data_IF_888342807921
#
_entry.id   IF_888342807921
#
_cell.length_a   1.000
_cell.length_b   1.000
_cell.length_c   1.000
_cell.angle_alpha   90.00
_cell.angle_beta   90.00
_cell.angle_gamma   90.00
#
_symmetry.space_group_name_H-M   'P 1'
#
loop_
_entity.id
_entity.type
_entity.pdbx_description
1 polymer ?
#
# COMPACT_ATOMS: atom_id res chain seq x y z
N UNK A 1 -20.41 -7.75 -7.11
CA UNK A 1 -19.46 -7.03 -6.48
C UNK A 1 -17.88 -7.91 -5.80
N UNK A 2 -17.21 -7.25 -5.59
CA UNK A 2 -15.91 -7.76 -5.27
C UNK A 2 -16.12 -8.63 -3.79
N UNK A 3 -15.93 -9.85 -3.74
CA UNK A 3 -15.77 -10.56 -2.29
C UNK A 3 -14.97 -9.95 -1.30
N UNK A 4 -14.87 -9.86 -0.35
CA UNK A 4 -13.91 -9.58 1.03
C UNK A 4 -13.58 -10.98 1.30
N UNK A 5 -11.92 -11.16 1.21
CA UNK A 5 -10.77 -11.66 0.97
C UNK A 5 -9.80 -11.38 2.23
N UNK A 6 -9.34 -12.57 2.19
CA UNK A 6 -8.05 -12.71 3.30
C UNK A 6 -6.36 -12.36 2.19
N UNK A 7 -5.80 -11.57 2.48
CA UNK A 7 -4.66 -11.60 1.32
C UNK A 7 -3.32 -11.69 2.37
N UNK A 8 -2.96 -12.74 2.45
CA UNK A 8 -1.38 -13.11 3.14
C UNK A 8 -0.06 -13.43 2.64
N UNK A 9 0.65 -12.42 3.05
CA UNK A 9 1.31 -12.18 2.78
C UNK A 9 3.31 -13.06 3.78
N UNK A 10 4.15 -12.73 3.90
CA UNK A 10 5.26 -13.26 4.62
C UNK A 10 4.87 -12.28 5.66
N UNK A 11 5.40 -10.72 5.75
CA UNK A 11 5.29 -10.20 6.92
C UNK A 11 3.89 -8.98 7.01
N UNK A 12 3.37 -9.57 6.16
CA UNK A 12 1.96 -8.44 6.20
C UNK A 12 0.78 -9.68 6.25
N UNK A 13 -0.26 -9.21 6.88
CA UNK A 13 -1.51 -9.79 6.51
C UNK A 13 -2.70 -8.85 6.29
N UNK A 14 -3.61 -8.92 4.98
CA UNK A 14 -4.45 -7.89 4.76
C UNK A 14 -5.82 -8.40 5.29
N UNK A 15 -6.69 -8.07 6.05
CA UNK A 15 -7.78 -8.80 6.54
C UNK A 15 -8.85 -7.73 6.18
N UNK A 16 -10.39 -8.21 5.89
CA UNK A 16 -11.41 -7.55 5.42
C UNK A 16 -11.32 -6.66 6.67
N UNK A 17 -11.69 -5.58 6.50
CA UNK A 17 -12.04 -4.16 7.46
C UNK A 17 -13.44 -4.68 8.12
N UNK A 18 -13.50 -4.86 9.58
CA UNK A 18 -14.64 -4.77 10.19
C UNK A 18 -14.74 -4.18 11.20
N UNK A 19 -16.00 -4.09 12.49
CA UNK A 19 -16.01 -3.23 13.35
C UNK A 19 -15.19 -3.35 15.05
N UNK A 20 -14.97 -4.73 14.75
CA UNK A 20 -14.00 -5.43 15.99
C UNK A 20 -12.58 -4.63 15.93
N UNK A 21 -12.38 -4.42 14.42
CA UNK A 21 -10.85 -3.68 14.19
C UNK A 21 -10.76 -2.05 15.08
N UNK A 22 -11.96 -1.72 15.79
CA UNK A 22 -11.73 -0.30 16.42
C UNK A 22 -10.62 0.21 16.95
N UNK A 23 -10.16 -0.94 18.22
CA UNK A 23 -9.60 -0.32 19.52
C UNK A 23 -8.33 -0.39 18.52
N UNK A 24 -8.08 -1.52 17.94
CA UNK A 24 -6.50 -1.64 17.05
C UNK A 24 -6.15 -0.15 15.93
N UNK A 25 -7.03 -0.06 15.38
CA UNK A 25 -6.89 1.06 14.25
C UNK A 25 -6.70 2.07 15.18
N UNK A 26 -7.54 2.73 16.33
CA UNK A 26 -7.75 4.13 16.96
C UNK A 26 -5.90 3.39 17.93
N UNK A 27 -5.68 2.52 18.17
CA UNK A 27 -4.07 2.19 18.76
C UNK A 27 -3.07 2.53 17.62
N UNK A 28 -3.54 2.00 16.42
CA UNK A 28 -2.36 2.58 15.67
C UNK A 28 -2.26 3.57 14.97
N UNK A 29 -3.36 4.44 15.07
CA UNK A 29 -3.13 6.03 14.42
C UNK A 29 -3.09 7.25 15.76
N UNK A 30 -3.09 6.34 16.84
CA UNK A 30 -2.45 7.32 18.11
C UNK A 30 -0.88 7.55 18.32
N UNK A 31 -0.40 6.82 17.87
CA UNK A 31 1.75 6.57 17.32
C UNK A 31 2.12 8.15 17.03
N UNK A 32 2.83 8.51 16.92
CA UNK A 32 3.10 10.10 16.23
C UNK A 32 2.67 10.32 14.92
N UNK A 33 1.91 11.06 15.48
CA UNK A 33 0.77 12.02 14.26
C UNK A 33 1.65 12.78 13.09
N UNK A 34 2.90 13.06 13.11
CA UNK A 34 3.76 13.99 12.56
C UNK A 34 3.73 13.36 11.49
N UNK A 35 3.68 11.96 11.20
CA UNK A 35 3.59 11.39 9.79
C UNK A 35 2.20 11.50 8.82
N UNK A 36 1.32 12.04 9.40
CA UNK A 36 -0.23 12.13 8.78
C UNK A 36 -0.64 13.15 8.30
N UNK A 37 0.57 13.86 7.87
CA UNK A 37 -0.13 15.31 7.25
C UNK A 37 -0.97 15.35 6.75
N UNK A 38 -0.70 14.69 5.33
CA UNK A 38 -1.76 14.01 3.95
C UNK A 38 -2.40 13.17 4.00
N UNK A 39 -2.37 12.41 5.18
CA UNK A 39 -3.47 11.33 4.94
C UNK A 39 -4.44 11.41 6.18
N UNK A 40 -5.83 11.33 5.92
CA UNK A 40 -7.03 10.84 6.96
C UNK A 40 -6.43 9.74 8.05
N UNK A 41 -5.90 9.72 8.84
CA UNK A 41 -5.88 8.33 10.12
C UNK A 41 -6.49 9.11 11.05
N UNK A 42 -7.56 8.03 11.76
CA UNK A 42 -8.42 8.47 12.80
C UNK A 42 -7.78 8.39 14.46
N UNK A 43 -8.40 9.49 15.03
CA UNK A 43 -7.43 10.36 16.27
C UNK A 43 -8.74 9.58 17.23
N UNK A 44 -8.64 8.28 17.92
CA UNK A 44 -9.16 8.28 19.29
C UNK A 44 -10.22 7.15 18.46
N UNK A 45 -10.93 6.16 19.31
CA UNK A 45 -11.92 5.20 19.35
C UNK A 45 -13.12 5.88 18.52
N UNK A 46 -13.94 6.68 18.84
CA UNK A 46 -14.65 6.88 18.43
C UNK A 46 -14.73 7.16 17.22
N UNK A 47 -13.56 8.73 16.47
CA UNK A 47 -13.07 8.74 14.96
C UNK A 47 -12.27 7.19 14.28
N UNK A 48 -12.14 6.37 14.83
CA UNK A 48 -11.79 5.15 14.52
C UNK A 48 -12.94 3.89 14.17
N UNK A 49 -14.21 4.17 15.03
CA UNK A 49 -15.58 3.67 14.68
C UNK A 49 -16.24 4.07 13.04
N UNK A 50 -16.16 5.67 13.26
CA UNK A 50 -16.73 6.02 12.39
C UNK A 50 -16.03 6.03 11.06
N UNK A 51 -14.72 5.89 11.23
CA UNK A 51 -13.59 5.73 9.77
C UNK A 51 -13.98 4.19 9.11
N UNK A 52 -14.11 3.21 10.39
CA UNK A 52 -14.59 1.83 9.64
C UNK A 52 -16.19 1.96 9.28
N UNK A 53 -16.96 2.62 9.92
CA UNK A 53 -18.45 2.49 9.91
C UNK A 53 -18.92 3.55 7.70
N UNK A 54 -18.03 4.26 7.88
CA UNK A 54 -17.95 5.05 6.55
C UNK A 54 -17.54 3.89 4.97
N UNK A 55 -16.10 3.06 5.85
CA UNK A 55 -15.29 2.47 4.83
C UNK A 55 -16.26 1.22 4.64
N UNK A 56 -16.58 0.45 5.56
CA UNK A 56 -18.18 -0.70 5.49
C UNK A 56 -19.02 -0.07 4.29
N UNK A 57 -19.87 0.96 4.94
CA UNK A 57 -20.80 1.64 3.82
C UNK A 57 -20.03 1.78 2.86
N UNK A 58 -19.26 2.25 2.01
CA UNK A 58 -18.51 2.20 0.69
C UNK A 58 -18.82 0.85 0.16
N UNK A 59 -18.49 -0.04 1.19
CA UNK A 59 -18.09 -1.90 0.50
C UNK A 59 -19.62 -1.90 0.10
N UNK A 60 -20.55 -1.99 1.29
CA UNK A 60 -22.40 -2.05 0.92
C UNK A 60 -22.38 -1.14 -0.50
N UNK A 61 -22.32 -0.36 -0.64
CA UNK A 61 -22.40 0.43 -1.91
C UNK A 61 -21.74 0.00 -3.45
N UNK A 62 -20.83 -1.27 -3.11
CA UNK A 62 -20.14 -1.49 -3.85
C UNK A 62 -18.69 -0.55 -4.49
N UNK A 63 -18.44 0.33 -3.32
CA UNK A 63 -17.50 1.38 -4.19
C UNK A 63 -15.99 1.19 -3.89
N UNK A 64 -15.88 0.44 -2.37
CA UNK A 64 -14.68 -0.11 -1.87
C UNK A 64 -14.54 -1.63 -1.62
N UNK A 65 -13.25 -1.88 -1.02
CA UNK A 65 -13.09 -3.03 -0.67
C UNK A 65 -11.79 -2.47 0.61
N UNK A 66 -12.29 -2.48 1.99
CA UNK A 66 -11.15 -2.11 2.79
C UNK A 66 -10.77 -3.20 3.27
N UNK A 67 -9.50 -3.00 4.00
CA UNK A 67 -8.61 -4.24 4.87
C UNK A 67 -7.98 -3.45 5.83
N UNK A 68 -7.95 -3.78 6.95
CA UNK A 68 -6.64 -4.00 8.07
C UNK A 68 -5.65 -4.55 7.73
N UNK A 69 -4.55 -3.90 8.15
CA UNK A 69 -3.04 -4.51 7.55
C UNK A 69 -2.78 -4.59 8.75
N UNK A 70 -2.42 -6.14 9.15
CA UNK A 70 -2.19 -6.33 10.60
C UNK A 70 -0.87 -7.33 9.75
N UNK A 71 0.32 -6.53 10.79
CA UNK A 71 1.42 -7.37 11.18
C UNK A 71 2.06 -8.63 10.96
N UNK A 72 2.21 -9.38 10.50
CA UNK A 72 2.73 -11.12 10.98
C UNK A 72 3.89 -11.61 12.08
N UNK A 73 4.36 -10.48 12.26
CA UNK A 73 5.30 -10.70 13.48
C UNK A 73 4.56 -10.68 14.73
N UNK A 74 3.98 -9.94 15.35
CA UNK A 74 3.24 -9.89 16.13
C UNK A 74 1.87 -9.73 16.49
N UNK A 75 0.96 -10.32 15.23
CA UNK A 75 -0.61 -10.30 15.11
C UNK A 75 -1.05 -8.32 15.14
N UNK A 76 -0.81 -7.39 15.30
CA UNK A 76 -0.93 -6.45 15.26
C UNK A 76 -1.39 -5.54 13.56
N UNK A 77 -2.66 -5.03 14.69
CA UNK A 77 -2.84 -4.10 13.13
C UNK A 77 -2.24 -2.83 13.42
N UNK A 78 -1.48 -2.82 12.18
CA UNK A 78 -0.94 -1.81 11.61
C UNK A 78 -0.83 -0.37 10.85
N UNK A 79 -2.13 -0.63 10.51
CA UNK A 79 -2.60 0.73 9.28
C UNK A 79 -4.18 0.26 8.81
N UNK A 80 -4.40 1.12 7.85
CA UNK A 80 -5.36 0.07 6.92
C UNK A 80 -4.85 0.56 5.28
N UNK A 81 -5.61 -0.14 4.67
CA UNK A 81 -5.89 0.25 2.84
C UNK A 81 -7.17 -0.08 2.39
N UNK A 82 -7.16 0.11 0.82
CA UNK A 82 -8.65 -0.46 0.19
C UNK A 82 -8.54 -0.17 -1.37
N UNK A 83 -8.82 -0.85 -1.82
CA UNK A 83 -9.86 -0.92 -3.34
C UNK A 83 -10.23 0.43 -3.27
N UNK A 84 -10.51 1.33 -4.04
CA UNK A 84 -11.65 2.28 -4.59
C UNK A 84 -11.93 2.27 -5.82
N UNK A 85 -13.13 3.22 -5.70
CA UNK A 85 -13.05 3.98 -7.25
C UNK A 85 -13.23 2.18 -8.00
N UNK A 86 -13.73 1.10 -7.72
CA UNK A 86 -14.28 0.35 -8.22
C UNK A 86 -15.09 0.23 -9.92
N UNK A 87 -14.30 0.75 -11.08
CA UNK A 87 -14.94 0.91 -12.70
C UNK A 87 -15.19 -0.48 -12.90
N UNK A 88 -16.41 -0.35 -13.60
CA UNK A 88 -16.89 -2.02 -14.78
C UNK A 88 -17.36 -0.97 -15.79
N UNK A 89 -16.30 -1.59 -16.42
CA UNK A 89 -16.31 -1.07 -18.19
C UNK A 89 -17.40 -1.70 -19.05
N UNK A 90 -18.30 -0.95 -19.09
CA UNK A 90 -19.65 -1.63 -20.11
C UNK A 90 -19.17 -2.15 -21.29
N UNK A 91 -19.61 -3.46 -21.90
CA UNK A 91 -18.84 -3.95 -23.23
C UNK A 91 -19.52 -2.60 -24.39
N UNK A 92 -19.17 -3.46 -25.52
CA UNK A 92 -19.17 -1.88 -26.90
C UNK A 92 -19.93 -1.52 -26.75
N UNK A 93 -20.24 -0.05 -26.53
CA UNK A 93 -21.43 0.41 -26.51
C UNK A 93 -22.00 0.97 -27.98
N UNK A 94 -22.90 0.21 -28.27
CA UNK A 94 -24.04 0.40 -29.20
C UNK A 94 -24.94 1.65 -29.17
N UNK A 95 -24.57 2.22 -29.91
CA UNK A 95 -24.75 4.01 -29.91
C UNK A 95 -25.92 3.82 -31.16
N UNK A 96 -27.31 4.25 -31.34
CA UNK A 96 -27.99 4.58 -30.17
C UNK A 96 -27.88 3.63 -29.08
N UNK A 97 -28.32 3.67 -27.75
CA UNK A 97 -28.70 2.84 -26.34
C UNK A 97 -29.98 1.76 -26.89
N UNK A 98 -29.62 0.04 -27.58
CA UNK A 98 -30.47 -0.61 -27.52
C UNK A 98 -31.72 -0.82 -26.15
N UNK A 99 -33.04 0.06 -26.15
CA UNK A 99 -33.71 0.26 -24.74
C UNK A 99 -34.07 -1.97 -24.29
N UNK A 100 -33.78 -2.66 -23.28
CA UNK A 100 -33.71 -3.32 -22.91
C UNK A 100 -32.65 -4.50 -23.17
N UNK A 101 -31.43 -4.10 -23.53
CA UNK A 101 -30.01 -4.26 -23.08
C UNK A 101 -29.31 -4.18 -22.29
N UNK A 102 -29.76 -4.89 -21.16
CA UNK A 102 -28.52 -4.30 -19.69
C UNK A 102 -27.18 -4.20 -19.83
N UNK A 103 -26.61 -3.77 -19.55
CA UNK A 103 -25.08 -3.29 -19.46
C UNK A 103 -24.75 -4.67 -17.98
N UNK A 104 -24.28 -5.15 -18.81
CA UNK A 104 -23.49 -5.99 -17.34
C UNK A 104 -24.52 -5.98 -16.32
N UNK A 105 -24.24 -7.13 -15.45
CA UNK A 105 -24.64 -7.46 -13.67
C UNK A 105 -23.33 -7.07 -12.93
N UNK A 106 -23.85 -5.81 -12.54
CA UNK A 106 -22.67 -5.37 -11.83
C UNK A 106 -23.23 -6.06 -10.40
N UNK A 107 -23.80 -7.11 -10.01
CA UNK A 107 -23.82 -8.06 -9.16
C UNK A 107 -22.71 -8.92 -8.71
N UNK A 108 -22.29 -9.32 -9.64
CA UNK A 108 -21.17 -10.51 -10.27
C UNK A 108 -20.12 -10.14 -10.95
N UNK A 109 -20.03 -9.43 -11.64
CA UNK A 109 -18.84 -8.96 -11.84
C UNK A 109 -18.07 -8.23 -10.92
N UNK A 110 -16.42 -8.73 -11.47
CA UNK A 110 -15.31 -8.16 -10.90
C UNK A 110 -14.81 -6.61 -11.82
N UNK A 111 -14.28 -5.65 -10.84
CA UNK A 111 -14.09 -4.55 -11.46
C UNK A 111 -12.91 -4.47 -12.62
N UNK A 112 -13.16 -4.17 -14.14
CA UNK A 112 -12.17 -3.85 -15.12
C UNK A 112 -11.09 -3.02 -14.60
N UNK A 113 -11.23 -2.33 -13.38
CA UNK A 113 -10.08 -0.80 -13.17
C UNK A 113 -10.40 -0.62 -11.82
N UNK A 114 -9.32 -0.38 -10.79
CA UNK A 114 -9.79 -0.48 -9.44
C UNK A 114 -8.70 0.70 -8.88
N UNK A 115 -8.73 1.78 -7.94
CA UNK A 115 -7.62 2.63 -7.14
C UNK A 115 -7.40 1.88 -6.28
N UNK A 116 -5.72 1.82 -5.97
CA UNK A 116 -5.04 0.86 -4.34
C UNK A 116 -5.46 2.54 -3.61
N UNK A 117 -5.92 3.06 -2.69
CA UNK A 117 -6.24 4.30 -2.16
C UNK A 117 -6.17 4.53 -0.85
N UNK A 118 -6.22 5.42 0.50
CA UNK A 118 -6.43 5.66 1.67
C UNK A 118 -5.49 4.81 2.38
N UNK A 119 -4.15 4.46 2.18
CA UNK A 119 -2.93 3.88 2.70
C UNK A 119 -2.58 4.63 4.02
N UNK A 120 -2.78 3.92 4.61
CA UNK A 120 -1.94 4.35 6.08
C UNK A 120 -1.07 3.46 6.99
N UNK A 121 -0.35 3.53 7.69
CA UNK A 121 0.68 2.55 8.45
C UNK A 121 1.04 3.33 9.95
N UNK A 122 0.59 2.87 10.74
CA UNK A 122 1.46 3.11 11.75
C UNK A 122 2.94 3.93 11.66
N UNK A 123 3.90 4.45 12.44
CA UNK A 123 5.30 4.95 12.36
C UNK A 123 5.93 3.76 12.33
N UNK A 124 5.63 2.96 13.23
CA UNK A 124 6.47 1.73 13.64
C UNK A 124 6.47 0.73 12.34
N UNK A 125 5.31 1.03 11.68
CA UNK A 125 5.22 -0.08 10.46
C UNK A 125 5.79 0.43 8.82
N UNK A 126 6.52 2.10 8.75
CA UNK A 126 6.71 2.40 8.26
C UNK A 126 8.41 2.25 7.73
N UNK A 127 8.70 2.31 6.40
CA UNK A 127 10.09 1.46 6.20
C UNK A 127 10.26 0.17 6.19
N UNK A 128 9.48 -0.59 6.23
CA UNK A 128 9.62 -1.89 7.60
C UNK A 128 9.33 -3.02 5.78
N UNK A 129 9.12 -2.34 4.74
CA UNK A 129 9.06 -3.69 3.81
C UNK A 129 7.19 -3.74 3.59
N UNK A 130 6.39 -3.67 5.02
CA UNK A 130 5.26 -4.02 5.12
C UNK A 130 4.46 -3.26 3.72
N UNK A 131 4.30 -2.39 3.96
CA UNK A 131 3.34 -1.45 2.79
C UNK A 131 3.83 -2.06 1.34
N UNK A 132 4.92 -2.13 1.03
CA UNK A 132 5.48 -3.02 -0.03
C UNK A 132 5.13 -4.32 -0.61
N UNK A 133 4.71 -4.85 0.47
CA UNK A 133 4.07 -6.38 0.13
C UNK A 133 2.89 -6.44 0.47
N UNK A 134 2.13 -5.71 1.39
CA UNK A 134 0.80 -5.20 1.05
C UNK A 134 0.38 -5.01 -0.18
N UNK A 135 0.91 -4.08 -0.64
CA UNK A 135 0.64 -3.52 -2.48
C UNK A 135 1.17 -4.41 -3.16
N UNK A 136 1.88 -5.82 -3.01
CA UNK A 136 2.14 -6.58 -4.03
C UNK A 136 1.12 -7.45 -3.89
N UNK A 137 0.53 -8.09 -2.64
CA UNK A 137 -0.82 -8.50 -2.17
C UNK A 137 -1.55 -8.19 -3.29
N UNK A 138 -2.18 -6.76 -2.95
CA UNK A 138 -3.31 -6.51 -4.10
C UNK A 138 -3.09 -6.27 -5.11
N UNK A 139 -1.91 -6.15 -5.77
CA UNK A 139 -1.55 -6.08 -7.12
C UNK A 139 -1.91 -7.12 -7.76
N UNK A 140 -1.58 -8.18 -6.69
CA UNK A 140 -1.77 -9.79 -7.55
C UNK A 140 -2.96 -10.08 -7.86
N UNK A 141 -3.71 -9.85 -6.29
CA UNK A 141 -5.21 -10.00 -6.08
C UNK A 141 -6.22 -9.17 -7.46
N UNK A 142 -5.65 -7.92 -7.31
CA UNK A 142 -6.06 -7.25 -8.93
C UNK A 142 -6.27 -7.71 -10.58
N UNK A 143 -4.93 -7.92 -10.44
CA UNK A 143 -4.63 -8.34 -11.80
C UNK A 143 -4.60 -9.89 -11.77
N UNK A 144 -4.70 -11.06 -11.06
CA UNK A 144 -4.48 -12.28 -11.45
C UNK A 144 -6.02 -12.86 -11.07
N UNK A 145 -6.23 -12.31 -9.79
CA UNK A 145 -7.76 -13.01 -9.43
C UNK A 145 -8.90 -11.96 -10.05
N UNK A 146 -8.94 -10.99 -9.92
CA UNK A 146 -10.13 -9.87 -11.07
C UNK A 146 -9.81 -9.84 -12.43
N UNK A 147 -8.28 -9.71 -13.06
CA UNK A 147 -8.25 -9.74 -14.52
C UNK A 147 -8.48 -8.12 -14.82
N UNK A 148 -8.24 -6.99 -14.06
CA UNK A 148 -8.50 -5.82 -13.69
C UNK A 148 -7.24 -5.34 -15.38
N UNK A 149 -7.81 -4.10 -15.79
CA UNK A 149 -6.85 -3.90 -16.99
C UNK A 149 -6.29 -2.39 -16.49
N UNK A 150 -6.48 -2.31 -15.16
CA UNK A 150 -5.44 -1.07 -14.56
C UNK A 150 -5.45 -1.01 -13.11
N UNK A 151 -4.95 -0.84 -12.79
CA UNK A 151 -4.57 -0.17 -11.22
C UNK A 151 -4.06 1.56 -11.27
N UNK A 152 -5.38 1.97 -10.83
CA UNK A 152 -4.56 3.58 -10.01
C UNK A 152 -4.04 3.71 -8.96
N UNK A 153 -3.12 4.68 -8.85
CA UNK A 153 -2.83 5.07 -7.53
C UNK A 153 -2.41 6.66 -7.10
N UNK A 154 -2.81 7.39 -6.64
CA UNK A 154 -2.61 8.73 -6.49
C UNK A 154 -1.88 9.44 -5.09
N UNK A 155 -1.27 10.79 -4.77
CA UNK A 155 -0.96 11.31 -3.86
C UNK A 155 -1.38 12.86 -4.18
N UNK A 156 -0.84 13.53 -2.93
CA UNK A 156 -0.70 14.60 -2.39
C UNK A 156 0.48 15.15 -3.27
N UNK A 157 0.25 16.19 -4.17
CA UNK A 157 1.84 16.25 -5.36
C UNK A 157 3.17 16.64 -4.14
N UNK A 158 2.42 16.65 -3.17
CA UNK A 158 3.73 17.50 -2.11
C UNK A 158 4.18 16.52 -0.78
N UNK A 159 3.14 15.24 -1.02
CA UNK A 159 3.53 14.28 -0.51
C UNK A 159 4.71 13.15 -1.08
N UNK A 160 6.02 13.51 -1.00
CA UNK A 160 7.42 12.93 -1.76
C UNK A 160 7.73 11.81 -1.37
N UNK A 161 7.10 11.61 -0.19
CA UNK A 161 7.16 10.24 0.66
C UNK A 161 6.56 8.66 0.12
N UNK A 162 4.97 9.49 -0.06
CA UNK A 162 3.79 8.82 -0.99
C UNK A 162 4.14 8.47 -1.89
N UNK A 163 4.96 9.39 -3.08
CA UNK A 163 5.16 9.37 -4.55
C UNK A 163 6.21 8.36 -4.47
N UNK A 164 7.36 8.86 -4.08
CA UNK A 164 8.46 7.90 -3.88
C UNK A 164 8.26 6.43 -3.49
N UNK A 165 6.84 6.28 -2.80
CA UNK A 165 6.72 4.91 -2.49
C UNK A 165 6.03 4.28 -3.52
N UNK A 166 5.24 4.80 -4.41
CA UNK A 166 4.37 4.74 -5.47
C UNK A 166 5.41 4.29 -6.75
N UNK A 167 6.32 5.17 -6.73
CA UNK A 167 7.39 5.03 -8.11
C UNK A 167 8.11 3.66 -7.85
N UNK A 168 8.62 3.25 -7.15
CA UNK A 168 9.27 2.47 -6.33
C UNK A 168 8.24 0.77 -6.11
N UNK A 169 7.05 1.20 -6.80
CA UNK A 169 6.19 -0.14 -7.09
C UNK A 169 6.27 -0.26 -8.85
N UNK A 170 6.98 0.57 -9.42
CA UNK A 170 7.30 0.43 -11.06
C UNK A 170 5.75 1.41 -11.79
N UNK A 171 4.84 1.63 -10.71
CA UNK A 171 3.76 2.87 -11.60
C UNK A 171 4.08 3.59 -12.68
N UNK A 172 3.61 3.71 -13.69
CA UNK A 172 3.94 4.94 -14.35
C UNK A 172 3.22 6.24 -13.99
N UNK A 173 3.94 7.51 -14.21
CA UNK A 173 3.13 8.57 -13.52
C UNK A 173 2.30 9.23 -14.74
N UNK A 174 1.29 9.48 -14.98
CA UNK A 174 0.29 10.18 -15.50
C UNK A 174 0.18 11.71 -15.47
N UNK A 175 0.80 12.16 -14.65
CA UNK A 175 0.96 13.72 -14.29
C UNK A 175 0.29 14.37 -13.11
N UNK A 176 0.21 15.40 -13.41
CA UNK A 176 -0.39 16.43 -11.99
C UNK A 176 -1.64 16.85 -12.32
N UNK A 177 -3.13 16.39 -11.56
CA UNK A 177 -4.00 17.26 -11.78
C UNK A 177 -3.66 18.61 -10.83
N UNK A 178 -3.54 19.91 -11.59
CA UNK A 178 -3.22 20.99 -10.55
C UNK A 178 -4.91 21.46 -10.37
N UNK A 179 -5.04 21.80 -8.56
CA UNK A 179 -6.30 22.61 -7.74
C UNK A 179 -7.15 21.42 -7.87
N UNK A 180 -6.91 20.26 -7.66
CA UNK A 180 -8.11 18.70 -7.58
C UNK A 180 -8.78 19.01 -6.84
N UNK A 181 -8.02 19.36 -5.48
CA UNK A 181 -9.61 18.92 -4.26
C UNK A 181 -8.43 19.76 -3.02
N UNK A 182 -9.22 19.94 -1.97
CA UNK A 182 -8.60 20.48 -0.23
C UNK A 182 -8.09 19.73 -0.11
N UNK A 183 -7.07 19.89 0.28
CA UNK A 183 -6.15 18.95 1.49
C UNK A 183 -6.90 19.36 2.76
N UNK A 184 -5.87 18.34 4.15
CA UNK A 184 -6.35 17.74 5.15
C UNK A 184 -6.16 19.59 5.90
N UNK A 185 -4.92 19.88 6.05
CA UNK A 185 -4.40 21.24 5.79
C UNK A 185 -5.03 22.39 5.52
N UNK A 186 -6.69 22.29 4.18
CA UNK A 186 -7.78 23.11 4.33
C UNK A 186 -7.42 23.74 2.64
N UNK A 187 -5.40 23.82 2.17
CA UNK A 187 -5.10 24.38 1.34
C UNK A 187 -5.59 23.55 0.05
N UNK A 188 -5.61 24.45 -0.81
CA UNK A 188 -6.07 23.74 -2.90
C UNK A 188 -4.97 22.65 -2.88
N UNK A 189 -5.13 21.58 -3.09
CA UNK A 189 -4.01 20.49 -3.29
C UNK A 189 -4.65 20.17 -5.15
N UNK A 190 -3.17 20.12 -5.50
CA UNK A 190 -2.56 19.27 -6.84
C UNK A 190 -2.76 18.03 -6.16
N UNK A 191 -2.83 16.99 -7.33
CA UNK A 191 -3.02 15.57 -6.94
C UNK A 191 -1.88 14.71 -7.76
N UNK A 192 -0.65 14.35 -7.93
CA UNK A 192 -0.23 13.17 -8.59
C UNK A 192 -1.15 11.86 -8.80
N UNK A 193 -1.15 11.62 -10.50
CA UNK A 193 -1.86 10.41 -10.40
C UNK A 193 -0.06 9.18 -11.25
N UNK A 194 -0.94 8.06 -11.45
CA UNK A 194 0.24 6.90 -11.61
C UNK A 194 -0.93 5.99 -11.64
N UNK A 195 -0.14 4.90 -12.56
CA UNK A 195 -1.25 3.61 -13.01
C UNK A 195 -0.26 2.97 -13.18
N UNK A 196 -0.71 1.27 -12.99
CA UNK A 196 0.00 0.51 -14.06
C UNK A 196 -1.26 -0.49 -14.26
N UNK A 197 -0.57 -1.24 -15.97
CA UNK A 197 -1.57 -1.54 -17.07
C UNK A 197 -1.48 -2.96 -16.73
N UNK A 198 -2.10 -3.89 -17.00
CA UNK A 198 -2.07 -5.07 -17.25
C UNK A 198 -0.81 -5.92 -17.59
N UNK A 199 -0.93 -5.00 -18.77
CA UNK A 199 0.59 -5.58 -19.55
C UNK A 199 1.64 -5.18 -18.77
N UNK A 200 1.44 -4.75 -17.92
CA UNK A 200 3.04 -4.27 -17.03
C UNK A 200 3.07 -5.08 -15.74
N UNK A 201 1.83 -5.47 -15.36
CA UNK A 201 2.16 -6.25 -14.28
C UNK A 201 3.22 -7.30 -14.09
N UNK A 202 3.40 -8.14 -15.45
CA UNK A 202 4.12 -8.81 -14.81
C UNK A 202 6.26 -8.57 -14.63
N UNK A 203 6.39 -7.41 -15.33
CA UNK A 203 7.69 -6.67 -14.76
C UNK A 203 7.61 -5.88 -13.53
N UNK A 204 6.31 -5.39 -13.17
CA UNK A 204 6.05 -4.38 -12.12
C UNK A 204 6.12 -5.74 -11.03
N UNK A 205 5.57 -6.85 -10.58
CA UNK A 205 5.86 -7.79 -10.24
C UNK A 205 7.03 -7.96 -9.83
N UNK A 206 7.83 -8.53 -10.26
CA UNK A 206 9.21 -9.10 -10.52
C UNK A 206 10.39 -7.97 -9.42
N UNK A 207 9.80 -6.51 -9.68
CA UNK A 207 10.46 -5.50 -9.34
C UNK A 207 10.26 -5.88 -7.97
N UNK A 208 8.93 -5.76 -7.48
CA UNK A 208 8.38 -5.62 -6.08
C UNK A 208 8.95 -6.45 -5.52
N UNK A 209 8.79 -8.11 -6.23
CA UNK A 209 8.91 -9.52 -5.32
C UNK A 209 10.83 -9.26 -5.17
N UNK A 210 11.74 -8.81 -6.05
CA UNK A 210 13.36 -8.27 -5.95
C UNK A 210 13.70 -7.52 -4.57
N UNK A 211 12.88 -6.41 -4.54
CA UNK A 211 13.13 -5.30 -3.30
C UNK A 211 12.87 -6.03 -1.93
N UNK A 212 11.73 -6.77 -2.15
CA UNK A 212 11.01 -7.70 -0.89
C UNK A 212 12.44 -8.34 -0.72
N UNK A 213 12.65 -9.53 -1.14
CA UNK A 213 13.70 -10.13 -1.34
C UNK A 213 15.30 -9.47 -0.86
N UNK A 214 15.70 -8.62 -1.44
CA UNK A 214 16.78 -7.45 -0.83
C UNK A 214 16.45 -7.12 0.59
N UNK A 215 15.03 -6.60 1.24
CA UNK A 215 15.29 -6.51 2.01
C UNK A 215 14.92 -7.17 3.29
N UNK A 216 15.00 -8.71 3.11
CA UNK A 216 15.28 -9.38 3.48
C UNK A 216 16.66 -10.02 3.83
N UNK A 217 17.21 -10.15 3.08
CA UNK A 217 18.24 -11.13 3.28
C UNK A 217 19.14 -10.25 4.04
N UNK A 218 19.38 -10.77 5.38
CA UNK A 218 20.82 -9.74 5.94
C UNK A 218 22.35 -9.49 5.54
N UNK A 219 22.10 -7.97 5.80
CA UNK A 219 23.71 -7.28 5.37
C UNK A 219 24.60 -8.40 5.63
N UNK A 220 25.81 -8.34 4.47
CA UNK A 220 26.57 -9.38 4.58
C UNK A 220 27.10 -8.29 5.52
N UNK A 221 28.08 -8.75 6.67
CA UNK A 221 28.54 -7.87 7.44
C UNK A 221 29.68 -6.99 7.04
N UNK A 222 29.86 -5.57 7.76
CA UNK A 222 31.03 -4.43 7.51
C UNK A 222 31.87 -4.82 6.89
N UNK A 223 32.80 -4.91 5.64
CA UNK A 223 34.17 -5.57 5.76
C UNK A 223 35.02 -4.40 6.40
N UNK A 224 34.85 -3.42 7.30
CA UNK A 224 35.30 -2.66 7.95
C UNK A 224 35.86 -3.31 9.17
N UNK A 225 34.75 -4.60 10.11
CA UNK A 225 35.39 -4.77 11.10
C UNK A 225 36.49 -5.99 11.73
N UNK A 226 37.04 -6.52 10.06
CA UNK A 226 37.99 -7.56 9.73
C UNK A 226 39.47 -6.65 10.04
N UNK A 227 39.45 -5.61 9.85
CA UNK A 227 41.26 -4.83 10.20
C UNK A 227 41.68 -4.32 11.64
N UNK A 228 40.81 -4.56 12.54
CA UNK A 228 40.92 -4.31 13.68
C UNK A 228 41.82 -5.61 14.45
N UNK A 229 41.60 -6.71 14.07
CA UNK A 229 41.98 -8.07 14.61
C UNK A 229 43.25 -8.25 14.00
N UNK A 230 44.06 -7.52 13.00
CA UNK A 230 45.37 -8.04 12.61
C UNK A 230 46.58 -6.83 12.79
N UNK A 231 45.87 -6.01 13.72
CA UNK A 231 47.11 -5.42 14.23
C UNK A 231 47.58 -5.52 15.79
N UNK A 232 46.89 -6.22 16.40
CA UNK A 232 47.62 -6.62 17.86
C UNK A 232 47.92 -8.16 18.01
N UNK A 233 49.10 -8.60 16.96
CA UNK A 233 49.85 -9.79 17.00
C UNK A 233 50.83 -9.45 16.79
N UNK A 234 51.88 -8.70 17.03
CA UNK A 234 53.36 -8.92 16.79
C UNK A 234 54.14 -8.06 17.74
N UNK A 235 54.64 -8.31 18.92
CA UNK A 235 55.17 -8.26 19.67
C UNK A 235 56.14 -8.44 21.01
N UNK A 236 57.15 -9.56 20.51
CA UNK A 236 57.93 -9.85 21.55
C UNK A 236 59.17 -11.14 21.15
N UNK A 237 60.14 -10.12 21.01
CA UNK A 237 61.66 -10.44 20.49
C UNK A 237 62.43 -9.89 21.37
N UNK A 238 62.80 -10.07 22.34
CA UNK A 238 64.01 -9.67 23.27
C UNK A 238 65.66 -10.32 22.01
N UNK A 239 65.99 -9.15 21.73
CA UNK A 239 67.91 -9.80 21.93
C UNK A 239 68.95 -8.59 22.29
N UNK A 240 69.57 -8.91 23.40
CA UNK A 240 70.82 -8.51 23.98
C UNK A 240 72.31 -8.77 23.56
N UNK A 241 73.09 -7.77 23.34
CA UNK A 241 74.68 -7.76 23.11
C UNK A 241 74.79 -6.75 22.51
N UNK A 242 75.43 -6.12 23.41
CA UNK A 242 76.92 -5.37 23.23
C UNK A 242 77.19 -4.18 23.28
#
# INVERSE_FOLDING_TARGET
MPVPVILTGRTVRLEPLAAHHAEAIAKAGAEDRTTYAFTPVPHGLEAAREYIARALADQAAGKSLPFATVNQADGRVVGSTRFLELDYWQGPLVWPPVPGVPFGDPATAVPDAAEIGNTWLSPRAQGTGINTEAKLLMLRHAFEAWGVQRISLRADARNLRSRTAIERLGATSEGVRRAHSRGLDGVVRSTAFYSILDSEWPAVRDIIELRIAAATSPSAPDPAINQECLRHGGGAGHLITA
#
